data_IF_910090648595
#
_entry.id   IF_910090648595
#
_cell.length_a   1.000
_cell.length_b   1.000
_cell.length_c   1.000
_cell.angle_alpha   90.00
_cell.angle_beta   90.00
_cell.angle_gamma   90.00
#
_symmetry.space_group_name_H-M   'P 1'
#
loop_
_entity.id
_entity.type
_entity.pdbx_description
1 polymer ?
#
# COMPACT_ATOMS: atom_id res chain seq x y z
N UNK A 1 1.07 11.90 -20.64
CA UNK A 1 0.36 11.09 -21.66
C UNK A 1 0.31 9.73 -20.94
N UNK A 2 2.03 9.38 -20.34
CA UNK A 2 1.32 7.85 -19.72
C UNK A 2 0.17 7.78 -18.75
N UNK A 3 0.51 9.33 -17.76
CA UNK A 3 -0.30 8.96 -16.49
C UNK A 3 -2.26 8.47 -17.28
N UNK A 4 -2.21 9.32 -18.57
CA UNK A 4 -3.55 9.65 -19.21
C UNK A 4 -4.19 7.57 -19.22
N UNK A 5 -3.05 7.14 -20.03
CA UNK A 5 -3.15 5.25 -20.21
C UNK A 5 -3.69 4.79 -19.36
N UNK A 6 -2.20 4.90 -18.58
CA UNK A 6 -2.47 4.28 -16.78
C UNK A 6 -4.20 4.40 -16.42
N UNK A 7 -4.83 5.64 -16.58
CA UNK A 7 -5.99 5.16 -15.87
C UNK A 7 -7.11 5.02 -16.60
N UNK A 8 -6.81 4.69 -18.19
CA UNK A 8 -7.68 4.55 -19.11
C UNK A 8 -7.92 2.83 -19.01
N UNK A 9 -6.55 2.22 -18.51
CA UNK A 9 -7.15 0.58 -18.46
C UNK A 9 -7.73 0.16 -17.68
N UNK A 10 -8.12 0.64 -16.30
CA UNK A 10 -9.10 -0.60 -15.45
C UNK A 10 -10.27 0.36 -16.19
N UNK A 11 -11.18 1.19 -16.72
CA UNK A 11 -11.89 1.24 -17.66
C UNK A 11 -12.26 0.52 -18.62
N UNK A 12 -11.12 0.48 -19.12
CA UNK A 12 -10.90 -0.09 -20.82
C UNK A 12 -11.18 -1.50 -20.12
N UNK A 13 -10.84 -2.15 -19.29
CA UNK A 13 -10.38 -3.42 -18.83
C UNK A 13 -12.40 -3.84 -18.50
N UNK A 14 -12.67 -3.15 -17.88
CA UNK A 14 -14.51 -3.56 -16.99
C UNK A 14 -15.22 -3.43 -18.15
N UNK A 15 -15.02 -2.35 -19.14
CA UNK A 15 -15.85 -2.09 -20.60
C UNK A 15 -15.82 -3.46 -21.12
N UNK A 16 -14.46 -3.70 -21.46
CA UNK A 16 -14.18 -5.13 -22.35
C UNK A 16 -14.93 -6.26 -22.06
N UNK A 17 -15.06 -6.49 -20.38
CA UNK A 17 -15.48 -7.76 -20.12
C UNK A 17 -16.92 -7.35 -20.06
N UNK A 18 -18.09 -5.96 -19.88
CA UNK A 18 -19.17 -6.25 -19.62
C UNK A 18 -19.42 -6.39 -21.08
N UNK A 19 -19.04 -5.55 -22.14
CA UNK A 19 -19.17 -5.55 -23.60
C UNK A 19 -19.37 -7.05 -23.74
N UNK A 20 -18.31 -8.23 -23.67
CA UNK A 20 -18.17 -8.97 -23.86
C UNK A 20 -19.15 -9.96 -23.32
N UNK A 21 -19.44 -9.82 -22.21
CA UNK A 21 -20.78 -10.88 -21.44
C UNK A 21 -22.05 -10.07 -21.95
N UNK A 22 -21.98 -9.37 -22.56
CA UNK A 22 -23.92 -8.86 -23.09
C UNK A 22 -23.81 -9.42 -24.23
N UNK A 23 -22.45 -9.08 -25.27
CA UNK A 23 -22.33 -9.70 -26.30
C UNK A 23 -22.90 -11.01 -26.50
N UNK A 24 -22.78 -12.02 -25.90
CA UNK A 24 -22.68 -13.27 -24.97
C UNK A 24 -23.73 -13.77 -24.96
N UNK A 25 -24.47 -12.47 -24.66
CA UNK A 25 -25.89 -12.85 -23.60
C UNK A 25 -25.30 -14.10 -22.43
N UNK A 26 -24.66 -13.45 -21.92
CA UNK A 26 -24.17 -14.18 -20.52
C UNK A 26 -24.66 -12.97 -19.55
N UNK A 27 -25.07 -14.23 -17.98
CA UNK A 27 -25.67 -13.56 -16.68
C UNK A 27 -24.36 -12.50 -16.50
N UNK A 28 -23.96 -11.58 -16.20
CA UNK A 28 -23.08 -10.87 -15.58
C UNK A 28 -22.97 -10.45 -14.33
N UNK A 29 -24.46 -10.24 -14.16
CA UNK A 29 -24.51 -9.90 -12.70
C UNK A 29 -24.67 -10.18 -11.79
N UNK A 30 -24.61 -12.17 -11.59
CA UNK A 30 -24.66 -13.06 -10.49
C UNK A 30 -23.03 -13.24 -10.43
N UNK A 31 -22.42 -13.00 -11.60
CA UNK A 31 -21.20 -13.27 -10.97
C UNK A 31 -20.46 -12.18 -10.72
N UNK A 32 -20.34 -10.94 -10.88
CA UNK A 32 -20.10 -9.89 -10.37
C UNK A 32 -20.57 -9.59 -9.01
N UNK A 33 -21.82 -9.93 -8.80
CA UNK A 33 -22.31 -9.70 -7.29
C UNK A 33 -21.56 -10.65 -6.19
N UNK A 34 -20.82 -12.14 -6.87
CA UNK A 34 -20.33 -13.25 -6.24
C UNK A 34 -18.98 -12.50 -5.76
N UNK A 35 -18.33 -11.79 -6.99
CA UNK A 35 -17.32 -11.19 -7.03
C UNK A 35 -16.98 -10.00 -5.55
N UNK A 36 -18.33 -9.01 -5.55
CA UNK A 36 -18.58 -8.51 -4.58
C UNK A 36 -18.33 -8.71 -3.27
N UNK A 37 -18.95 -9.96 -2.94
CA UNK A 37 -19.26 -10.74 -1.64
C UNK A 37 -17.79 -11.28 -1.28
N UNK A 38 -17.26 -11.77 -2.10
CA UNK A 38 -15.44 -12.36 -1.94
C UNK A 38 -14.95 -11.18 -1.67
N UNK A 39 -14.33 -10.12 -2.31
CA UNK A 39 -14.08 -8.97 -1.87
C UNK A 39 -14.80 -8.43 -0.77
N UNK A 40 -15.56 -8.51 -0.36
CA UNK A 40 -16.22 -7.99 1.18
C UNK A 40 -15.38 -8.66 2.08
N UNK A 41 -15.60 -10.52 2.28
CA UNK A 41 -14.97 -11.27 2.89
C UNK A 41 -13.44 -10.87 2.93
N UNK A 42 -12.88 -10.66 2.15
CA UNK A 42 -10.99 -10.42 2.16
C UNK A 42 -11.02 -9.23 3.47
N UNK A 43 -12.25 -7.97 2.75
CA UNK A 43 -11.90 -6.82 3.40
C UNK A 43 -11.98 -6.84 5.27
N UNK A 44 -12.74 -7.66 5.23
CA UNK A 44 -13.36 -8.36 6.39
C UNK A 44 -12.14 -9.54 7.40
N UNK A 45 -11.52 -9.90 6.78
CA UNK A 45 -9.93 -10.64 7.22
C UNK A 45 -9.15 -9.61 7.46
N UNK A 46 -9.01 -8.61 6.59
CA UNK A 46 -7.81 -7.91 6.47
C UNK A 46 -7.74 -6.89 7.81
N UNK A 47 -9.07 -6.50 7.87
CA UNK A 47 -9.50 -5.24 8.49
C UNK A 47 -8.65 -5.36 10.22
N UNK A 48 -9.58 -6.62 10.84
CA UNK A 48 -8.34 -7.12 12.10
C UNK A 48 -6.91 -6.87 12.16
N UNK A 49 -6.29 -7.25 11.31
CA UNK A 49 -5.04 -7.48 11.12
C UNK A 49 -4.20 -5.89 10.90
N UNK A 50 -4.95 -4.97 10.43
CA UNK A 50 -4.67 -3.77 9.92
C UNK A 50 -4.45 -2.90 11.03
N UNK A 51 -5.90 -2.95 12.18
CA UNK A 51 -6.24 -2.40 12.94
C UNK A 51 -4.93 -2.50 14.14
N UNK A 52 -4.52 -3.80 14.48
CA UNK A 52 -3.65 -4.39 15.11
C UNK A 52 -2.30 -3.91 14.54
N UNK A 53 -1.73 -3.71 13.41
CA UNK A 53 -0.58 -3.03 13.22
C UNK A 53 -0.83 -1.27 13.48
N UNK A 54 -1.88 -0.71 12.81
CA UNK A 54 -1.87 0.22 13.21
C UNK A 54 -1.34 1.11 15.08
N UNK A 55 -1.87 -0.02 15.43
CA UNK A 55 -2.33 0.24 17.16
C UNK A 55 -0.51 0.11 17.36
N UNK A 56 0.03 -1.06 16.86
CA UNK A 56 1.67 -1.41 17.45
C UNK A 56 2.78 0.05 16.39
N UNK A 57 2.06 0.28 15.62
CA UNK A 57 2.67 1.41 15.04
C UNK A 57 2.51 2.41 15.98
N UNK A 58 1.61 3.14 16.64
CA UNK A 58 1.45 3.98 17.18
C UNK A 58 2.21 3.73 18.36
N UNK A 59 2.20 2.77 18.98
CA UNK A 59 2.79 2.66 20.21
C UNK A 59 3.97 2.67 20.30
N UNK A 60 4.60 1.78 19.40
CA UNK A 60 6.00 2.09 18.86
C UNK A 60 6.67 3.35 18.11
N UNK A 61 5.34 4.22 18.05
CA UNK A 61 6.04 5.95 17.53
C UNK A 61 5.67 6.35 19.16
N UNK A 62 4.70 6.41 20.19
CA UNK A 62 4.55 6.97 21.31
C UNK A 62 5.97 6.28 22.26
N UNK A 63 6.42 5.51 22.14
CA UNK A 63 7.63 4.67 23.04
C UNK A 63 9.23 5.49 22.88
N UNK A 64 8.82 6.22 21.93
CA UNK A 64 10.12 6.74 21.12
C UNK A 64 10.80 5.64 20.55
N UNK A 65 10.76 4.62 20.73
CA UNK A 65 11.43 3.83 19.81
C UNK A 65 12.10 3.74 18.15
N UNK A 66 10.60 4.26 17.39
CA UNK A 66 11.09 4.82 16.23
C UNK A 66 12.15 6.24 15.63
N UNK A 67 12.11 7.26 16.88
CA UNK A 67 12.98 8.25 17.00
C UNK A 67 14.43 7.70 17.01
N UNK A 68 14.21 6.12 17.73
CA UNK A 68 16.15 5.81 18.15
C UNK A 68 16.32 5.41 16.50
N UNK A 69 15.54 4.60 15.86
CA UNK A 69 16.01 3.82 14.69
C UNK A 69 16.03 5.22 13.78
N UNK A 70 15.26 5.72 13.44
CA UNK A 70 15.03 7.16 12.50
C UNK A 70 16.80 7.43 12.66
N UNK A 71 17.02 8.27 14.10
CA UNK A 71 18.25 8.96 14.65
C UNK A 71 19.64 7.88 13.98
N UNK A 72 19.32 6.83 13.86
CA UNK A 72 20.79 5.45 13.61
C UNK A 72 20.63 5.94 12.28
N UNK A 73 19.55 5.94 11.45
CA UNK A 73 19.21 5.37 9.71
C UNK A 73 19.17 6.87 9.09
N UNK A 74 19.31 7.79 10.19
CA UNK A 74 19.80 9.16 9.31
C UNK A 74 21.14 9.77 8.90
N UNK A 75 21.99 9.52 9.31
CA UNK A 75 23.44 10.11 8.54
C UNK A 75 23.46 8.71 7.22
N UNK A 76 22.72 7.83 6.73
CA UNK A 76 22.55 6.55 5.67
C UNK A 76 21.43 7.50 5.15
N UNK A 77 20.93 8.02 5.22
CA UNK A 77 19.45 8.87 4.49
C UNK A 77 19.34 9.99 4.29
N UNK A 78 20.77 10.47 4.70
CA UNK A 78 21.26 11.93 4.25
C UNK A 78 22.16 11.75 3.08
N UNK A 79 22.84 10.37 2.81
CA UNK A 79 23.92 10.36 2.38
C UNK A 79 23.12 9.82 0.96
N UNK A 80 21.92 9.38 0.98
CA UNK A 80 21.54 8.37 0.15
C UNK A 80 20.29 9.80 -0.37
N UNK A 81 20.17 11.14 0.06
CA UNK A 81 19.06 11.97 0.12
C UNK A 81 17.80 11.31 0.24
N UNK A 82 17.60 10.60 1.17
CA UNK A 82 16.06 10.04 1.68
C UNK A 82 15.90 10.92 2.29
N UNK A 83 14.31 11.20 2.25
CA UNK A 83 13.46 11.85 3.46
C UNK A 83 13.34 11.02 4.74
N UNK A 84 13.33 11.60 5.86
CA UNK A 84 13.76 10.63 6.85
C UNK A 84 12.54 9.79 7.67
N UNK A 85 11.26 9.96 7.36
CA UNK A 85 9.69 9.63 7.48
C UNK A 85 10.01 8.40 6.13
N UNK A 86 10.83 8.24 5.30
CA UNK A 86 11.21 6.49 4.32
C UNK A 86 11.72 5.76 5.39
N UNK A 87 12.49 5.88 6.23
CA UNK A 87 13.50 5.24 6.94
C UNK A 87 13.04 4.29 7.44
N UNK A 88 12.02 4.21 8.26
CA UNK A 88 11.19 3.10 9.01
C UNK A 88 10.60 2.02 7.82
N UNK A 89 9.98 2.61 6.74
CA UNK A 89 9.81 1.93 6.17
C UNK A 89 10.90 0.50 5.47
N UNK A 90 12.13 1.33 5.21
CA UNK A 90 13.29 0.55 4.46
C UNK A 90 13.60 -0.76 5.53
N UNK A 91 13.34 0.00 7.01
CA UNK A 91 14.04 -0.38 8.03
C UNK A 91 12.63 -1.73 8.24
N UNK A 92 11.61 -1.63 8.26
CA UNK A 92 10.69 -2.65 8.44
C UNK A 92 10.39 -3.60 7.56
N UNK A 93 11.05 -3.37 6.16
CA UNK A 93 11.07 -3.93 4.93
C UNK A 93 12.03 -5.06 4.87
N UNK A 94 13.13 -4.90 5.51
CA UNK A 94 14.34 -5.70 5.99
C UNK A 94 13.68 -7.13 6.60
N UNK A 95 12.38 -6.86 7.73
CA UNK A 95 12.25 -7.90 8.47
C UNK A 95 10.52 -8.52 8.05
N UNK A 96 10.03 -7.47 7.68
CA UNK A 96 8.66 -7.74 7.77
C UNK A 96 7.65 -6.78 6.77
N UNK A 97 7.73 -7.94 5.47
CA UNK A 97 6.40 -6.98 4.49
C UNK A 97 5.40 -5.85 4.89
N UNK A 98 4.68 -7.39 5.75
CA UNK A 98 3.43 -6.60 6.42
C UNK A 98 3.60 -5.25 7.46
N UNK A 99 4.75 -5.47 7.98
CA UNK A 99 5.28 -4.45 8.96
C UNK A 99 5.32 -3.20 8.53
N UNK A 100 6.22 -2.87 6.97
CA UNK A 100 6.74 -2.12 5.96
C UNK A 100 5.08 -1.36 5.52
N UNK A 101 4.28 -2.10 4.79
CA UNK A 101 2.71 -1.80 4.63
C UNK A 101 1.98 -0.94 5.94
N UNK A 102 2.73 -1.29 6.91
CA UNK A 102 2.09 -0.78 7.59
C UNK A 102 2.58 0.72 7.87
N UNK A 103 3.81 0.68 8.21
CA UNK A 103 4.51 1.96 7.92
C UNK A 103 4.15 3.16 6.57
N UNK A 104 3.93 2.54 5.51
CA UNK A 104 3.64 3.10 4.41
C UNK A 104 2.29 3.42 4.52
N UNK A 105 1.41 2.77 4.62
CA UNK A 105 -0.19 3.52 5.17
C UNK A 105 -0.02 4.24 6.13
N UNK A 106 0.85 4.44 7.31
CA UNK A 106 0.92 5.62 8.25
C UNK A 106 1.49 6.89 7.60
N UNK A 107 2.37 6.46 6.74
CA UNK A 107 3.01 7.92 5.69
C UNK A 107 1.85 8.89 4.55
N UNK A 108 0.94 7.90 3.89
CA UNK A 108 -0.28 7.99 3.51
C UNK A 108 -1.47 8.99 4.69
N UNK A 109 -1.57 8.63 5.55
CA UNK A 109 -1.96 9.34 6.56
C UNK A 109 -1.66 10.51 6.77
N UNK A 110 -0.20 10.77 6.99
CA UNK A 110 0.51 12.17 7.68
C UNK A 110 0.67 12.49 6.77
N UNK A 111 1.18 12.45 5.37
CA UNK A 111 1.99 13.27 4.56
C UNK A 111 1.25 13.12 3.12
N UNK A 112 -0.11 11.92 3.18
CA UNK A 112 -0.83 11.93 1.54
C UNK A 112 0.24 10.95 0.70
N UNK A 113 -0.51 10.43 0.19
CA UNK A 113 0.15 9.57 -0.69
C UNK A 113 0.70 9.94 -2.17
N UNK A 114 0.31 11.11 -2.50
CA UNK A 114 1.11 11.89 -3.69
C UNK A 114 2.62 12.46 -3.03
N UNK A 115 3.00 12.87 -2.12
CA UNK A 115 3.76 13.36 -0.87
C UNK A 115 5.06 12.58 -1.72
N UNK A 116 6.23 13.41 -1.68
CA UNK A 116 7.89 12.40 -1.78
C UNK A 116 7.77 11.40 -0.98
N UNK A 117 7.32 11.48 0.01
CA UNK A 117 7.53 10.28 0.98
C UNK A 117 6.55 9.18 0.43
N UNK A 118 5.46 9.32 0.44
CA UNK A 118 4.41 8.35 -0.07
C UNK A 118 4.98 7.54 -1.12
N UNK A 119 4.97 8.74 -2.01
CA UNK A 119 5.96 7.89 -3.79
C UNK A 119 6.98 6.99 -3.73
N UNK A 120 8.18 7.48 -2.66
CA UNK A 120 9.40 6.63 -2.57
C UNK A 120 9.05 5.63 -1.79
N UNK A 121 8.51 5.84 -0.60
CA UNK A 121 7.84 4.18 0.55
C UNK A 121 7.19 3.21 -0.70
N UNK A 122 6.14 3.70 -1.49
CA UNK A 122 5.78 2.83 -2.68
C UNK A 122 6.14 1.84 -2.90
N UNK A 123 7.81 3.17 -3.68
CA UNK A 123 8.35 2.33 -5.04
C UNK A 123 9.52 1.37 -4.16
N UNK A 124 9.90 1.67 -3.30
CA UNK A 124 10.84 0.59 -1.82
C UNK A 124 9.87 -0.58 -2.11
N UNK A 125 8.57 -0.50 -1.57
CA UNK A 125 7.91 -1.28 -1.31
C UNK A 125 7.32 -2.44 -2.28
N UNK A 126 7.70 -1.69 -3.47
CA UNK A 126 6.91 -2.52 -4.84
C UNK A 126 8.59 -3.25 -5.21
N UNK A 127 9.28 -2.46 -5.04
CA UNK A 127 10.68 -3.03 -5.72
C UNK A 127 11.27 -4.07 -4.76
N UNK A 128 11.41 -4.69 -4.21
CA UNK A 128 12.12 -4.69 -2.77
C UNK A 128 11.20 -6.53 -2.38
N UNK A 129 11.48 -7.46 -2.35
CA UNK A 129 11.21 -8.95 -1.93
C UNK A 129 11.80 -9.29 -0.50
N UNK A 130 10.82 -9.30 0.68
CA UNK A 130 11.32 -9.75 2.00
C UNK A 130 11.70 -11.50 1.65
N UNK A 131 13.42 -11.58 1.94
CA UNK A 131 13.27 -13.47 1.83
C UNK A 131 12.30 -13.98 3.14
#
# INVERSE_FOLDING_TARGET
MITFLANLVIPLFIFTLVLYGTLKRKDIYTPFLAGVMDGFKIVLEIAPTLIALFFAIQIFRSSGALDLIVRFLTPIGKLLKIPKEVLPVIFAKLFSSSAATGFLLDIYKTSGADSLAGFMSSVILSSTETC
#
